data_IF_591217519008
#
_entry.id   IF_591217519008
#
_cell.length_a   1.000
_cell.length_b   1.000
_cell.length_c   1.000
_cell.angle_alpha   90.00
_cell.angle_beta   90.00
_cell.angle_gamma   90.00
#
_symmetry.space_group_name_H-M   'P 1'
#
loop_
_entity.id
_entity.type
_entity.pdbx_description
1 polymer ?
#
# COMPACT_ATOMS: atom_id res chain seq x y z
N UNK A 1 -11.24 1.84 -19.66
CA UNK A 1 -11.30 3.53 -19.14
C UNK A 1 -9.53 3.39 -18.48
N UNK A 2 -8.76 4.19 -18.90
CA UNK A 2 -7.43 4.15 -18.67
C UNK A 2 -7.17 5.07 -16.91
N UNK A 3 -6.54 4.50 -16.27
CA UNK A 3 -6.62 4.93 -15.02
C UNK A 3 -4.49 5.62 -14.93
N UNK A 4 -4.75 6.91 -14.10
CA UNK A 4 -3.80 7.51 -14.20
C UNK A 4 -3.71 8.38 -13.00
N UNK A 5 -2.26 8.87 -12.82
CA UNK A 5 -2.13 9.36 -11.32
C UNK A 5 -1.77 11.04 -11.56
N UNK A 6 -2.84 12.22 -11.42
CA UNK A 6 -2.56 13.15 -11.91
C UNK A 6 -2.17 14.29 -10.95
N UNK A 7 -1.31 15.49 -11.48
CA UNK A 7 -1.02 16.18 -10.36
C UNK A 7 -1.09 17.58 -10.53
N UNK A 8 -2.02 18.53 -9.58
CA UNK A 8 -2.43 19.75 -10.07
C UNK A 8 -1.71 20.34 -9.31
N UNK A 9 -1.63 21.82 -9.47
CA UNK A 9 -1.13 23.06 -8.64
C UNK A 9 -1.80 23.74 -7.70
N UNK A 10 -1.97 23.78 -6.86
CA UNK A 10 -3.17 24.68 -5.77
C UNK A 10 -3.97 25.61 -6.79
N UNK A 11 -3.53 26.57 -8.10
CA UNK A 11 -4.15 27.11 -9.04
C UNK A 11 -5.09 25.91 -9.67
N UNK A 12 -5.10 24.68 -9.33
CA UNK A 12 -5.99 23.84 -10.42
C UNK A 12 -5.46 23.44 -11.72
N UNK A 13 -4.42 24.27 -11.85
CA UNK A 13 -3.58 23.87 -13.01
C UNK A 13 -2.94 22.33 -13.12
N UNK A 14 -2.52 21.74 -14.35
CA UNK A 14 -2.27 20.54 -14.26
C UNK A 14 -0.75 20.72 -14.56
N UNK A 15 -0.22 19.98 -13.11
CA UNK A 15 1.37 19.82 -13.08
C UNK A 15 1.88 18.57 -14.15
N UNK A 16 1.47 17.67 -13.90
CA UNK A 16 1.84 16.13 -14.52
C UNK A 16 0.53 15.53 -14.32
N UNK A 17 0.54 14.55 -15.56
CA UNK A 17 -0.66 13.11 -15.49
C UNK A 17 0.80 12.26 -16.33
N UNK A 18 0.35 10.86 -15.29
CA UNK A 18 1.10 9.72 -15.48
C UNK A 18 0.17 8.88 -15.65
N UNK A 19 0.77 7.64 -16.39
CA UNK A 19 -0.32 6.39 -16.88
C UNK A 19 0.44 5.67 -16.24
N UNK A 20 -0.24 3.75 -15.81
CA UNK A 20 0.20 2.85 -15.25
C UNK A 20 0.81 1.99 -16.60
N UNK A 21 1.51 1.36 -16.73
CA UNK A 21 2.02 0.70 -17.41
C UNK A 21 1.36 -0.43 -17.77
N UNK A 22 0.36 -0.88 -17.56
CA UNK A 22 -0.51 -1.90 -17.52
C UNK A 22 -2.11 -1.06 -17.70
N UNK A 23 -2.43 -1.39 -18.88
CA UNK A 23 -3.78 -1.00 -19.13
C UNK A 23 -5.12 -1.55 -18.22
N UNK A 24 -4.94 -2.58 -17.87
CA UNK A 24 -5.86 -3.08 -16.79
C UNK A 24 -5.71 -3.33 -15.21
N UNK A 25 -4.94 -2.53 -15.16
CA UNK A 25 -4.66 -1.94 -13.39
C UNK A 25 -5.38 -0.44 -13.58
N UNK A 26 -6.00 -0.56 -12.11
CA UNK A 26 -6.69 1.03 -11.88
C UNK A 26 -6.02 0.95 -10.85
N UNK A 27 -5.55 2.15 -10.59
CA UNK A 27 -5.31 2.73 -8.90
C UNK A 27 -6.46 3.12 -8.36
N UNK A 28 -6.56 2.60 -6.78
CA UNK A 28 -7.56 2.26 -6.31
C UNK A 28 -6.99 3.46 -4.60
N UNK A 29 -5.96 3.29 -4.43
CA UNK A 29 -5.20 3.95 -2.89
C UNK A 29 -4.11 4.51 -3.50
N UNK A 30 -3.64 5.80 -2.57
CA UNK A 30 -2.35 6.46 -2.81
C UNK A 30 -2.00 6.86 -1.31
N UNK A 31 -0.88 6.84 -1.36
CA UNK A 31 -0.03 7.28 -0.17
C UNK A 31 1.27 8.55 -0.32
N UNK A 32 1.28 9.36 -0.01
CA UNK A 32 2.43 10.21 -0.41
C UNK A 32 2.97 10.60 0.89
N UNK A 33 4.22 10.91 0.58
CA UNK A 33 5.75 10.85 1.91
C UNK A 33 5.32 12.38 1.92
N UNK A 34 6.39 13.02 2.70
CA UNK A 34 6.80 14.14 2.78
C UNK A 34 8.15 14.78 1.67
N UNK A 35 8.53 13.65 1.51
CA UNK A 35 9.28 14.35 0.30
C UNK A 35 8.72 14.24 -1.22
N UNK A 36 7.16 14.32 -1.29
CA UNK A 36 6.85 14.26 -2.43
C UNK A 36 6.36 12.53 -3.27
N UNK A 37 7.05 11.85 -2.42
CA UNK A 37 7.33 10.58 -2.91
C UNK A 37 5.76 9.52 -2.96
N UNK A 38 5.22 9.09 -4.28
CA UNK A 38 3.67 9.05 -4.23
C UNK A 38 3.50 7.55 -4.49
N UNK A 39 3.09 6.64 -3.56
CA UNK A 39 2.53 5.30 -4.08
C UNK A 39 1.49 4.95 -4.64
N UNK A 40 1.33 4.07 -5.25
CA UNK A 40 -0.28 3.84 -5.93
C UNK A 40 -0.52 2.61 -5.53
N UNK A 41 -1.32 1.67 -5.17
CA UNK A 41 -1.82 1.06 -5.02
C UNK A 41 -2.77 0.77 -6.01
N UNK A 42 -3.05 -0.85 -6.48
CA UNK A 42 -3.51 -0.94 -7.89
C UNK A 42 -4.70 -2.03 -7.38
N UNK A 43 -5.13 -2.18 -8.12
CA UNK A 43 -6.27 -3.52 -8.51
C UNK A 43 -6.13 -4.17 -10.38
N UNK A 44 -5.82 -5.26 -10.38
CA UNK A 44 -5.61 -6.27 -12.11
C UNK A 44 -7.15 -6.48 -11.98
N UNK A 45 -7.96 -5.65 -13.42
CA UNK A 45 -9.08 -6.46 -13.92
C UNK A 45 -8.83 -7.47 -15.50
N UNK A 46 -7.50 -8.46 -15.25
CA UNK A 46 -7.62 -9.09 -16.22
C UNK A 46 -8.07 -10.59 -15.99
N UNK A 47 -7.03 -11.32 -16.54
CA UNK A 47 -7.65 -13.08 -16.56
C UNK A 47 -7.22 -13.41 -14.70
N UNK A 48 -8.07 -13.71 -14.23
CA UNK A 48 -7.40 -15.01 -12.65
C UNK A 48 -6.56 -15.74 -13.23
N UNK A 49 -5.37 -14.99 -11.94
CA UNK A 49 -4.53 -15.74 -11.82
C UNK A 49 -2.77 -15.00 -12.11
N UNK A 50 -3.23 -14.31 -12.89
CA UNK A 50 -2.37 -13.47 -13.44
C UNK A 50 -1.62 -12.66 -12.51
N UNK A 51 -0.11 -13.01 -12.28
CA UNK A 51 0.69 -12.32 -11.10
C UNK A 51 1.22 -10.88 -11.76
N UNK A 52 0.29 -10.06 -11.81
CA UNK A 52 0.55 -8.33 -12.06
C UNK A 52 1.56 -7.70 -11.10
N UNK A 53 2.22 -6.66 -11.26
CA UNK A 53 2.35 -5.52 -10.35
C UNK A 53 1.13 -5.01 -10.06
N UNK A 54 0.76 -4.54 -8.60
CA UNK A 54 0.03 -3.96 -8.16
C UNK A 54 0.55 -2.90 -7.06
N UNK A 55 1.92 -2.64 -7.71
CA UNK A 55 2.54 -1.11 -6.79
C UNK A 55 3.06 -0.32 -8.03
N UNK A 56 2.70 0.71 -7.72
CA UNK A 56 3.91 1.58 -8.60
C UNK A 56 4.19 2.84 -7.71
N UNK A 57 5.44 3.86 -7.99
CA UNK A 57 6.01 4.58 -7.02
C UNK A 57 6.53 5.75 -7.68
N UNK A 58 6.28 6.70 -7.84
CA UNK A 58 6.59 8.31 -8.41
C UNK A 58 7.41 8.93 -7.70
N UNK A 59 8.76 9.48 -7.22
CA UNK A 59 9.49 9.67 -6.65
C UNK A 59 9.59 11.29 -7.45
N UNK A 60 9.96 12.21 -6.60
CA UNK A 60 10.39 13.86 -6.98
C UNK A 60 11.13 13.88 -8.44
N UNK A 61 11.09 14.25 -9.05
CA UNK A 61 11.67 14.61 -10.80
C UNK A 61 11.63 13.25 -11.40
N UNK A 62 10.82 12.21 -11.26
CA UNK A 62 11.00 11.06 -12.29
C UNK A 62 9.78 10.50 -12.71
N UNK A 63 9.24 9.59 -13.57
CA UNK A 63 8.13 9.00 -14.13
C UNK A 63 7.32 8.15 -12.93
N UNK A 64 6.06 7.99 -12.84
CA UNK A 64 5.67 6.58 -12.51
C UNK A 64 5.78 5.52 -12.80
N UNK A 65 6.75 4.58 -11.63
CA UNK A 65 7.23 3.36 -12.03
C UNK A 65 6.37 2.16 -11.70
N UNK A 66 6.55 0.96 -12.36
CA UNK A 66 6.68 -0.23 -11.48
C UNK A 66 7.25 -0.59 -9.85
N UNK A 67 7.04 -0.45 -8.88
CA UNK A 67 7.92 -0.86 -7.33
C UNK A 67 8.18 -2.19 -7.76
N UNK A 68 9.22 -2.46 -7.09
CA UNK A 68 9.89 -4.37 -7.91
C UNK A 68 9.24 -5.19 -6.32
N UNK A 69 8.13 -5.89 -6.71
CA UNK A 69 7.51 -6.67 -6.10
C UNK A 69 7.96 -7.77 -6.45
N UNK A 70 8.22 -9.14 -5.91
CA UNK A 70 8.68 -9.89 -6.61
C UNK A 70 7.22 -11.05 -6.67
N UNK A 71 7.37 -12.27 -7.54
CA UNK A 71 6.51 -12.79 -8.21
C UNK A 71 5.81 -13.57 -6.52
N UNK A 72 6.46 -14.44 -6.27
CA UNK A 72 5.69 -14.50 -4.81
C UNK A 72 4.71 -14.13 -3.80
N UNK A 73 5.06 -12.59 -3.81
CA UNK A 73 4.19 -11.66 -3.44
C UNK A 73 2.96 -11.10 -4.36
N UNK A 74 3.51 -10.85 -5.87
CA UNK A 74 2.51 -10.43 -6.58
C UNK A 74 1.35 -11.63 -6.72
N UNK A 75 1.80 -13.05 -6.54
CA UNK A 75 1.01 -13.62 -6.49
C UNK A 75 -0.14 -13.91 -5.35
N UNK A 76 0.62 -13.56 -4.12
CA UNK A 76 -0.22 -14.08 -2.65
C UNK A 76 -1.09 -12.38 -2.40
N UNK A 77 -0.80 -11.66 -3.25
CA UNK A 77 -1.66 -10.26 -3.13
C UNK A 77 -3.23 -10.39 -4.00
N UNK A 78 -3.39 -11.54 -4.69
CA UNK A 78 -4.36 -11.52 -5.45
C UNK A 78 -5.47 -11.08 -5.87
N UNK A 79 -4.39 -9.83 -7.03
CA UNK A 79 -4.44 -8.97 -7.79
C UNK A 79 -5.75 -7.52 -6.92
N UNK A 80 -5.19 -7.02 -5.71
CA UNK A 80 -5.73 -6.45 -5.26
C UNK A 80 -5.10 -6.36 -4.35
N UNK A 81 -5.20 -4.69 -4.09
CA UNK A 81 -4.18 -3.68 -3.18
C UNK A 81 -5.45 -3.20 -2.44
N UNK A 82 -6.15 -3.11 -1.08
CA UNK A 82 -7.07 -2.36 -0.37
C UNK A 82 -6.56 -0.99 0.04
N UNK A 83 -5.34 -0.97 0.95
CA UNK A 83 -4.87 0.11 1.20
C UNK A 83 -3.12 0.35 1.01
N UNK A 84 -2.45 1.63 1.28
CA UNK A 84 -1.06 1.43 1.69
C UNK A 84 -0.68 2.92 2.51
N UNK A 85 0.41 2.61 2.83
CA UNK A 85 0.80 4.10 3.79
C UNK A 85 2.13 3.61 3.73
N UNK A 86 2.74 5.03 3.85
CA UNK A 86 4.24 5.44 3.75
C UNK A 86 4.59 6.11 5.39
N UNK A 87 5.78 5.07 5.74
CA UNK A 87 6.48 5.93 7.45
C UNK A 87 7.65 6.56 6.57
N UNK A 88 7.38 8.25 6.91
CA UNK A 88 8.56 8.81 6.70
C UNK A 88 10.22 8.26 6.88
N UNK A 89 9.84 8.88 8.48
CA UNK A 89 11.10 8.57 8.83
C UNK A 89 11.95 6.78 8.95
N UNK A 90 10.92 5.94 8.99
CA UNK A 90 11.62 4.40 8.79
C UNK A 90 11.68 4.21 6.95
N UNK A 91 11.24 5.22 6.38
CA UNK A 91 11.01 4.77 4.76
C UNK A 91 10.95 3.16 4.23
N UNK A 92 9.43 3.19 5.06
CA UNK A 92 8.79 2.26 4.61
C UNK A 92 7.58 2.54 4.01
N UNK A 93 7.06 1.01 3.68
CA UNK A 93 5.66 1.24 2.45
C UNK A 93 4.62 0.00 2.94
N UNK A 94 3.56 0.18 3.95
CA UNK A 94 3.29 -1.16 3.80
C UNK A 94 1.91 -0.88 2.73
N UNK A 95 1.43 -2.39 2.86
CA UNK A 95 0.16 -2.47 1.92
C UNK A 95 -0.45 -4.01 2.16
N UNK A 96 -1.94 -3.38 2.00
CA UNK A 96 -2.48 -5.01 2.59
C UNK A 96 -3.49 -5.24 1.51
N UNK A 97 -3.51 -6.51 1.35
CA UNK A 97 -4.29 -7.21 0.28
C UNK A 97 -5.30 -8.05 0.88
N UNK A 98 -6.69 -8.14 1.45
CA UNK A 98 -7.20 -8.69 1.89
C UNK A 98 -7.55 -9.97 0.98
N UNK A 99 -7.54 -10.00 -0.32
CA UNK A 99 -8.13 -11.65 -0.89
C UNK A 99 -6.80 -12.34 -0.75
N UNK A 100 -5.57 -11.96 -0.49
CA UNK A 100 -4.63 -12.73 0.07
C UNK A 100 -4.50 -13.00 1.02
N UNK A 101 -5.39 -11.95 2.27
CA UNK A 101 -5.26 -11.92 3.63
C UNK A 101 -3.66 -11.75 4.16
N UNK A 102 -2.78 -11.10 3.37
CA UNK A 102 -1.57 -10.50 3.46
C UNK A 102 -1.46 -8.87 3.78
N UNK A 103 -0.55 -8.87 4.90
CA UNK A 103 -0.22 -7.42 5.18
C UNK A 103 1.27 -8.02 4.48
N UNK A 104 1.83 -6.83 3.52
CA UNK A 104 3.40 -6.52 2.90
C UNK A 104 3.85 -5.10 3.36
N UNK A 105 5.12 -5.47 3.68
CA UNK A 105 5.90 -4.07 4.38
C UNK A 105 7.20 -4.04 3.41
N UNK A 106 7.88 -3.18 3.09
CA UNK A 106 8.63 -3.36 2.06
C UNK A 106 9.67 -1.86 3.06
N UNK A 107 11.28 -2.10 2.42
CA UNK A 107 11.93 -0.68 2.69
C UNK A 107 11.43 0.13 1.19
N UNK A 108 10.85 1.25 1.51
CA UNK A 108 10.73 2.07 -0.05
C UNK A 108 12.01 2.31 -0.94
N UNK A 109 12.82 2.65 -0.40
CA UNK A 109 13.78 3.17 -1.08
C UNK A 109 14.46 2.00 -2.05
N UNK A 110 14.95 0.74 -1.62
CA UNK A 110 15.85 -0.26 -1.98
C UNK A 110 14.66 -1.52 -2.42
N UNK A 111 13.38 -1.32 -2.45
CA UNK A 111 12.40 -2.51 -2.36
C UNK A 111 12.26 -3.69 -1.77
N UNK A 112 13.47 -3.92 -0.45
CA UNK A 112 13.65 -5.09 0.49
C UNK A 112 12.13 -4.89 0.76
N UNK A 113 11.90 -6.73 0.83
CA UNK A 113 10.63 -6.86 1.53
C UNK A 113 10.92 -6.96 3.08
N UNK A 114 10.36 -6.73 3.97
CA UNK A 114 10.60 -6.82 5.38
C UNK A 114 9.73 -7.42 6.29
N UNK A 115 8.64 -7.71 5.77
CA UNK A 115 7.20 -8.32 6.86
C UNK A 115 6.41 -8.60 5.17
N UNK A 116 6.27 -10.21 5.64
CA UNK A 116 4.98 -10.74 5.06
C UNK A 116 4.36 -11.19 5.39
N UNK A 117 3.52 -11.11 6.27
CA UNK A 117 2.66 -11.36 7.15
C UNK A 117 0.66 -12.05 7.15
N UNK A 118 0.56 -13.35 7.75
CA UNK A 118 -1.01 -12.99 7.52
C UNK A 118 -2.18 -12.60 8.48
N UNK A 119 -2.62 -11.64 7.87
CA UNK A 119 -3.64 -11.38 8.53
C UNK A 119 -5.17 -11.40 7.91
N UNK A 120 -5.71 -12.21 7.89
CA UNK A 120 -7.74 -12.18 7.43
C UNK A 120 -8.00 -10.70 7.09
N UNK A 121 -8.37 -11.11 5.96
CA UNK A 121 -9.10 -9.72 5.33
C UNK A 121 -8.32 -8.48 6.30
N UNK A 122 -7.16 -8.28 5.93
CA UNK A 122 -6.68 -7.09 6.12
C UNK A 122 -7.06 -5.92 5.25
N UNK A 123 -7.52 -5.06 5.73
CA UNK A 123 -8.56 -3.95 5.11
C UNK A 123 -7.54 -2.69 5.16
N UNK A 124 -7.74 -1.52 5.75
CA UNK A 124 -7.12 -0.11 6.20
C UNK A 124 -6.02 -0.57 6.63
N UNK A 125 -4.74 0.06 6.56
CA UNK A 125 -3.51 0.69 6.88
C UNK A 125 -2.81 2.10 7.29
N UNK A 126 -2.27 2.56 8.42
CA UNK A 126 -1.74 3.65 8.78
C UNK A 126 -0.86 3.69 9.55
N UNK A 127 0.42 4.91 8.86
CA UNK A 127 1.38 4.89 9.70
C UNK A 127 1.43 5.56 11.14
N UNK A 128 2.00 5.13 12.19
CA UNK A 128 2.17 5.61 13.55
C UNK A 128 3.67 5.61 13.69
N UNK A 129 4.12 6.17 14.49
CA UNK A 129 5.78 6.38 15.40
C UNK A 129 6.26 5.19 15.27
N UNK A 130 5.53 4.36 15.29
CA UNK A 130 6.31 3.12 15.81
C UNK A 130 6.66 2.77 14.56
N UNK A 131 5.49 2.30 13.36
CA UNK A 131 5.26 1.49 12.58
C UNK A 131 3.93 1.86 11.61
N UNK A 132 3.10 0.71 11.53
CA UNK A 132 1.95 0.48 11.29
C UNK A 132 0.82 0.30 11.85
N UNK A 133 -0.07 0.67 12.35
CA UNK A 133 -1.59 0.37 12.56
C UNK A 133 -2.18 -0.62 10.88
N UNK A 134 -2.92 -1.39 11.82
CA UNK A 134 -3.23 -2.50 10.76
C UNK A 134 -5.25 -2.54 10.95
N UNK A 135 -5.76 -2.14 10.54
CA UNK A 135 -7.40 -3.22 10.41
C UNK A 135 -7.94 -4.28 9.81
N UNK A 136 -8.44 -5.15 9.98
CA UNK A 136 -8.98 -6.40 9.50
C UNK A 136 -10.77 -6.15 9.01
N UNK A 137 -11.28 -6.68 7.70
CA UNK A 137 -12.48 -6.82 7.97
C UNK A 137 -13.89 -7.80 8.94
N UNK A 138 -12.76 -8.57 9.82
CA UNK A 138 -13.21 -9.39 10.90
C UNK A 138 -12.66 -9.29 12.26
N UNK A 139 -13.07 -7.36 11.99
CA UNK A 139 -12.62 -7.21 13.54
C UNK A 139 -11.45 -6.79 14.20
N UNK A 140 -10.17 -7.75 13.37
CA UNK A 140 -8.79 -7.59 14.45
C UNK A 140 -8.56 -6.24 13.93
N UNK A 141 -7.30 -5.48 15.03
CA UNK A 141 -6.63 -4.45 14.86
C UNK A 141 -5.38 -4.34 15.21
N UNK A 142 -3.91 -4.32 14.50
CA UNK A 142 -2.71 -4.73 15.21
C UNK A 142 -1.70 -3.71 15.08
N UNK A 143 -0.89 -3.55 15.80
CA UNK A 143 0.05 -2.62 15.79
C UNK A 143 1.06 -3.63 15.16
N UNK A 144 2.19 -3.26 14.25
CA UNK A 144 3.37 -3.32 13.46
C UNK A 144 4.15 -2.57 14.14
N UNK A 145 5.33 -2.55 14.94
CA UNK A 145 6.59 -2.25 15.63
C UNK A 145 7.48 -2.47 14.31
N UNK A 146 7.87 -1.35 13.72
CA UNK A 146 9.01 -1.57 12.58
C UNK A 146 10.23 -0.63 12.82
N UNK A 147 10.78 -0.14 14.15
CA UNK A 147 11.62 0.65 14.89
C UNK A 147 12.52 -0.32 14.46
N UNK A 148 12.95 -1.37 14.62
CA UNK A 148 14.08 -2.26 14.93
C UNK A 148 13.97 -3.63 13.32
N UNK A 149 15.03 -4.04 13.49
CA UNK A 149 15.31 -5.06 12.04
C UNK A 149 14.25 -6.10 12.26
N UNK A 150 13.78 -6.27 13.37
CA UNK A 150 12.79 -7.69 13.40
C UNK A 150 11.37 -7.04 13.78
N UNK A 151 10.36 -7.14 12.97
CA UNK A 151 9.00 -6.32 13.32
C UNK A 151 8.30 -7.15 13.96
N UNK A 152 7.54 -6.35 15.27
CA UNK A 152 6.80 -7.59 16.17
C UNK A 152 5.78 -6.87 16.06
N UNK A 153 4.28 -7.97 16.39
CA UNK A 153 2.95 -7.79 15.81
C UNK A 153 2.47 -7.60 17.35
N UNK A 154 1.89 -6.76 17.83
CA UNK A 154 0.69 -6.64 19.29
C UNK A 154 -0.73 -6.97 18.50
N UNK A 155 -1.80 -7.13 19.14
CA UNK A 155 -3.07 -6.62 18.76
C UNK A 155 -2.96 -5.32 19.81
N UNK A 156 -4.33 -4.29 19.25
CA UNK A 156 -5.05 -3.43 19.56
C UNK A 156 -6.38 -3.97 19.82
N UNK A 157 -6.59 -3.13 21.15
CA UNK A 157 -8.19 -3.79 21.56
C UNK A 157 -9.02 -2.08 21.49
N UNK A 158 -9.65 -2.50 20.81
CA UNK A 158 -10.61 -1.14 19.90
C UNK A 158 -12.20 -2.02 20.31
N UNK A 159 -12.90 -0.77 20.23
CA UNK A 159 -14.29 -0.88 20.79
C UNK A 159 -14.74 -2.50 19.48
N UNK A 160 -15.80 -3.32 19.40
CA UNK A 160 -16.05 -3.97 18.45
C UNK A 160 -16.43 -3.65 17.11
N UNK A 161 -16.12 -4.33 15.97
CA UNK A 161 -16.76 -3.60 14.93
C UNK A 161 -16.01 -4.30 13.96
N UNK A 162 -16.70 -4.23 12.44
CA UNK A 162 -15.80 -4.36 11.07
C UNK A 162 -15.41 -3.44 10.94
N UNK A 163 -14.18 -3.35 10.34
CA UNK A 163 -12.91 -2.19 9.91
C UNK A 163 -13.24 -2.48 8.26
N UNK A 164 -12.89 -1.07 7.58
CA UNK A 164 -13.43 -1.25 5.94
C UNK A 164 -11.82 -0.83 5.85
N UNK A 165 -11.56 -0.43 4.56
CA UNK A 165 -10.11 -0.28 3.50
C UNK A 165 -9.74 1.15 4.28
N UNK A 166 -10.40 2.11 4.29
CA UNK A 166 -10.09 3.12 5.07
C UNK A 166 -9.84 3.94 6.29
N UNK A 167 -8.89 3.56 6.95
CA UNK A 167 -8.20 4.00 8.05
C UNK A 167 -7.54 4.99 8.13
N UNK A 168 -8.22 6.53 8.57
CA UNK A 168 -7.25 7.75 9.41
C UNK A 168 -6.82 7.52 10.83
N UNK A 169 -5.89 8.04 10.58
CA UNK A 169 -5.40 8.26 12.24
C UNK A 169 -5.97 9.91 12.30
N UNK A 170 -6.12 10.40 13.28
CA UNK A 170 -6.33 11.78 13.61
C UNK A 170 -4.70 12.38 14.44
#
# INVERSE_FOLDING_TARGET
MESSLVLLGRDGNLFSRERLANPLNSIRHLAVAADGTIACGQQYQGEPGDAVPLLAVKRPGQALAEFPVAAEQRQVMQQYCASLAIHDELRLLALTAPRGNRLLIWDLDNARLRLDAPLPDCAGVGAVAEGFVVSSGVGRCRLYDCRTATIRSQPLELPAGLWDNHLRLA
#
